data_IF_885760520029
#
_entry.id   IF_885760520029
#
_cell.length_a   1.000
_cell.length_b   1.000
_cell.length_c   1.000
_cell.angle_alpha   90.00
_cell.angle_beta   90.00
_cell.angle_gamma   90.00
#
_symmetry.space_group_name_H-M   'P 1'
#
loop_
_entity.id
_entity.type
_entity.pdbx_description
1 polymer ?
#
# COMPACT_ATOMS: atom_id res chain seq x y z
N UNK A 1 0.31 3.92 21.20
CA UNK A 1 0.31 4.66 19.64
C UNK A 1 -0.34 3.36 18.49
N UNK A 2 -0.78 4.30 18.15
CA UNK A 2 -1.83 3.64 16.80
C UNK A 2 -1.09 3.23 15.57
N UNK A 3 -1.46 2.08 15.64
CA UNK A 3 -0.75 1.21 14.25
C UNK A 3 -1.11 2.33 12.60
N UNK A 4 -0.36 2.37 11.57
CA UNK A 4 -0.61 3.10 10.58
C UNK A 4 -2.45 2.73 9.96
N UNK A 5 -2.55 1.47 9.87
CA UNK A 5 -3.74 0.97 9.58
C UNK A 5 -5.03 1.47 10.17
N UNK A 6 -4.72 1.85 11.48
CA UNK A 6 -5.88 2.24 12.44
C UNK A 6 -6.36 3.33 12.30
N UNK A 7 -4.98 4.31 11.56
CA UNK A 7 -5.29 6.03 11.14
C UNK A 7 -6.07 5.90 10.06
N UNK A 8 -5.62 5.03 9.08
CA UNK A 8 -5.56 5.09 7.65
C UNK A 8 -7.14 4.59 7.00
N UNK A 9 -7.19 3.06 7.49
CA UNK A 9 -8.55 2.50 7.37
C UNK A 9 -9.80 3.17 7.71
N UNK A 10 -10.01 3.39 8.90
CA UNK A 10 -11.41 3.98 9.53
C UNK A 10 -11.65 5.57 8.33
N UNK A 11 -13.15 5.38 8.31
CA UNK A 11 -13.70 6.71 8.18
C UNK A 11 -13.39 7.83 8.76
N UNK A 12 -13.53 7.77 10.28
CA UNK A 12 -13.73 7.86 11.13
C UNK A 12 -12.73 7.61 12.85
N UNK A 13 -11.87 8.60 12.91
CA UNK A 13 -10.71 8.45 14.18
C UNK A 13 -11.01 9.28 14.87
N UNK A 14 -11.61 9.44 16.67
CA UNK A 14 -11.22 10.51 17.93
C UNK A 14 -10.21 10.21 18.51
N UNK A 15 -9.28 10.94 19.00
CA UNK A 15 -8.23 11.39 19.50
C UNK A 15 -8.49 12.03 21.02
N UNK A 16 -8.32 11.21 21.58
CA UNK A 16 -7.91 11.88 23.18
C UNK A 16 -6.45 11.45 23.58
N UNK A 17 -7.07 12.43 24.87
CA UNK A 17 -5.29 12.65 25.77
C UNK A 17 -4.89 11.43 26.63
N UNK A 18 -4.10 11.54 27.45
CA UNK A 18 -3.79 10.58 28.27
C UNK A 18 -4.73 10.27 29.58
N UNK A 19 -5.23 11.73 29.71
CA UNK A 19 -6.24 12.04 30.90
C UNK A 19 -8.11 11.86 30.23
N UNK A 20 -8.23 11.14 29.00
CA UNK A 20 -9.41 11.02 28.34
C UNK A 20 -10.11 12.04 27.93
N UNK A 21 -9.44 13.15 27.69
CA UNK A 21 -10.15 14.29 27.00
C UNK A 21 -9.60 14.03 25.88
N UNK A 22 -11.11 14.32 25.00
CA UNK A 22 -11.21 14.59 23.73
C UNK A 22 -10.59 15.41 22.86
N UNK A 23 -9.55 15.24 21.90
CA UNK A 23 -8.75 16.44 21.39
C UNK A 23 -9.38 16.61 19.90
N UNK A 24 -9.96 15.86 19.32
CA UNK A 24 -10.72 16.11 18.52
C UNK A 24 -10.75 14.91 17.15
N UNK A 25 -11.14 14.92 16.54
CA UNK A 25 -11.16 13.33 15.12
C UNK A 25 -9.84 14.25 14.04
N UNK A 26 -9.55 12.98 13.44
CA UNK A 26 -9.16 12.92 12.25
C UNK A 26 -8.92 14.14 11.31
N UNK A 27 -9.96 14.78 10.77
CA UNK A 27 -10.62 15.86 9.93
C UNK A 27 -10.07 16.99 11.30
N UNK A 28 -10.97 17.31 11.93
CA UNK A 28 -10.16 18.75 12.48
C UNK A 28 -8.81 18.87 12.98
N UNK A 29 -8.03 17.35 12.87
CA UNK A 29 -6.72 17.31 13.39
C UNK A 29 -5.57 17.28 12.18
N UNK A 30 -6.27 17.08 10.78
CA UNK A 30 -5.36 16.84 9.68
C UNK A 30 -4.12 17.16 9.76
N UNK A 31 -3.90 18.69 9.62
CA UNK A 31 -2.60 19.27 9.70
C UNK A 31 -1.62 18.92 10.94
N UNK A 32 -1.88 18.73 12.05
CA UNK A 32 -1.34 18.00 13.03
C UNK A 32 -0.58 16.37 12.58
N UNK A 33 -1.60 15.63 12.26
CA UNK A 33 -1.44 14.54 12.41
C UNK A 33 -0.22 14.68 10.63
N UNK A 34 -0.60 15.14 9.84
CA UNK A 34 0.33 15.15 8.51
C UNK A 34 1.65 15.47 9.37
N UNK A 35 1.78 16.65 10.02
CA UNK A 35 2.73 16.99 10.28
C UNK A 35 3.94 15.74 11.26
N UNK A 36 3.30 15.40 12.08
CA UNK A 36 3.82 14.24 13.00
C UNK A 36 4.22 13.46 12.19
N UNK A 37 3.20 12.44 10.99
CA UNK A 37 3.16 11.12 10.90
C UNK A 37 3.96 11.20 9.13
N UNK A 38 3.77 12.62 8.62
CA UNK A 38 4.29 12.88 7.24
C UNK A 38 3.31 12.02 5.95
N UNK A 39 2.26 11.77 6.82
CA UNK A 39 1.16 10.84 5.78
C UNK A 39 0.64 12.44 5.08
N UNK A 40 0.57 12.34 3.60
CA UNK A 40 0.12 13.14 3.02
C UNK A 40 -1.70 13.22 3.34
N UNK A 41 -2.20 14.74 3.07
CA UNK A 41 -3.74 14.43 3.69
C UNK A 41 -4.66 13.59 2.30
N UNK A 42 -4.21 13.87 1.55
CA UNK A 42 -5.24 13.20 0.32
C UNK A 42 -5.20 11.14 1.19
N UNK A 43 -4.19 10.98 1.55
CA UNK A 43 -3.92 9.40 2.22
C UNK A 43 -5.37 9.87 3.03
N UNK A 44 -4.94 10.32 3.93
CA UNK A 44 -5.34 10.71 5.23
C UNK A 44 -7.41 10.62 4.85
N UNK A 45 -7.65 11.23 3.56
CA UNK A 45 -8.96 11.54 3.09
C UNK A 45 -9.13 10.36 2.87
N UNK A 46 -8.87 9.14 2.51
CA UNK A 46 -9.13 7.85 1.72
C UNK A 46 -8.73 7.51 0.73
N UNK A 47 -7.87 8.61 -0.16
CA UNK A 47 -7.47 8.36 -1.52
C UNK A 47 -7.09 7.17 -1.64
N UNK A 48 -7.18 5.84 -2.73
CA UNK A 48 -6.09 4.55 -3.02
C UNK A 48 -4.61 5.11 -2.48
N UNK A 49 -4.44 4.05 -1.78
CA UNK A 49 -2.90 3.60 -1.62
C UNK A 49 -1.84 3.57 -2.90
N UNK A 50 -2.40 3.37 -3.71
CA UNK A 50 -1.62 2.44 -5.18
C UNK A 50 -1.67 4.12 -5.91
N UNK A 51 -2.17 5.15 -5.45
CA UNK A 51 -1.77 6.71 -6.05
C UNK A 51 -0.08 7.09 -5.19
N UNK A 52 -0.06 6.19 -3.82
CA UNK A 52 1.74 6.73 -3.37
C UNK A 52 2.78 5.66 -4.22
N UNK A 53 3.91 5.67 -4.04
CA UNK A 53 4.98 5.08 -4.26
C UNK A 53 5.38 4.39 -3.17
N UNK A 54 5.94 2.97 -3.64
CA UNK A 54 6.61 2.08 -2.60
C UNK A 54 7.13 3.12 -1.27
N UNK A 55 8.40 4.22 -1.62
CA UNK A 55 8.88 4.98 -1.10
C UNK A 55 7.83 5.69 -0.12
N UNK A 56 7.54 6.58 -0.95
CA UNK A 56 6.39 7.25 -0.07
C UNK A 56 5.64 6.66 1.40
N UNK A 57 5.47 5.21 1.06
CA UNK A 57 4.60 4.32 1.92
C UNK A 57 5.62 3.80 2.95
N UNK A 58 6.86 3.95 2.44
CA UNK A 58 7.74 3.41 3.71
C UNK A 58 8.00 4.41 4.54
N UNK A 59 8.13 6.02 3.60
CA UNK A 59 8.28 6.97 4.78
C UNK A 59 7.68 7.49 5.38
N UNK A 60 6.04 6.81 5.83
CA UNK A 60 5.03 6.54 6.61
C UNK A 60 5.79 6.34 7.88
N UNK A 61 6.88 5.33 8.28
CA UNK A 61 6.94 4.76 9.18
C UNK A 61 8.30 5.18 9.93
N UNK A 62 9.40 6.18 9.32
CA UNK A 62 10.39 6.78 9.62
C UNK A 62 10.45 7.19 11.12
N UNK A 63 9.54 8.09 11.43
CA UNK A 63 9.32 8.78 12.62
C UNK A 63 8.43 8.27 13.68
N UNK A 64 8.36 7.08 13.04
CA UNK A 64 7.51 6.39 14.46
C UNK A 64 7.68 5.59 15.85
N UNK A 65 7.95 5.46 16.51
CA UNK A 65 8.44 4.89 18.11
C UNK A 65 7.96 3.90 18.49
N UNK A 66 8.01 2.81 17.80
CA UNK A 66 7.26 1.96 18.31
C UNK A 66 8.25 1.06 19.65
N UNK A 67 7.31 -0.27 20.39
CA UNK A 67 7.94 -0.71 21.16
C UNK A 67 9.23 -1.54 20.53
N UNK A 68 8.56 -2.76 19.45
CA UNK A 68 9.24 -3.44 19.00
C UNK A 68 9.85 -2.75 17.78
N UNK A 69 11.33 -2.83 17.74
CA UNK A 69 12.04 -2.14 16.45
C UNK A 69 11.21 -2.68 14.73
N UNK A 70 10.81 -4.13 14.73
CA UNK A 70 10.50 -4.74 13.73
C UNK A 70 8.26 -4.26 13.23
N UNK A 71 8.28 -3.43 14.46
CA UNK A 71 6.47 -2.92 14.29
C UNK A 71 6.81 -1.91 13.17
N UNK A 72 7.93 -1.49 12.93
CA UNK A 72 8.24 -0.22 11.95
C UNK A 72 7.60 -0.78 11.04
N UNK A 73 8.29 -2.24 10.00
CA UNK A 73 7.88 -2.58 9.25
C UNK A 73 6.27 -3.37 9.01
N UNK A 74 5.85 -4.00 10.21
CA UNK A 74 4.52 -4.38 10.34
C UNK A 74 3.30 -3.63 10.37
N UNK A 75 3.89 -2.13 10.67
CA UNK A 75 2.67 -1.57 10.63
C UNK A 75 2.83 -0.43 9.05
N UNK A 76 3.81 -1.21 8.11
CA UNK A 76 3.96 -1.04 7.09
C UNK A 76 2.64 -2.40 5.48
N UNK A 77 2.50 -3.58 6.23
CA UNK A 77 1.90 -4.61 5.83
C UNK A 77 0.49 -4.29 5.03
N UNK A 78 -0.11 -3.99 5.70
CA UNK A 78 -1.32 -3.00 5.06
C UNK A 78 -1.10 -2.31 4.37
N UNK A 79 -0.52 -1.40 4.43
CA UNK A 79 -0.45 -0.29 3.37
C UNK A 79 0.33 -0.31 2.03
N UNK A 80 1.30 -1.57 2.02
CA UNK A 80 1.63 -1.58 1.15
C UNK A 80 1.05 -3.15 0.16
N UNK A 81 0.05 -3.77 0.90
CA UNK A 81 -0.87 -4.85 0.44
C UNK A 81 -0.09 -6.06 0.51
N UNK A 82 0.63 -6.35 1.41
CA UNK A 82 1.69 -7.65 1.36
C UNK A 82 1.99 -8.41 2.63
N UNK A 83 1.86 -9.73 2.95
CA UNK A 83 2.13 -10.47 4.27
C UNK A 83 3.47 -11.11 4.28
N UNK A 84 3.83 -10.86 5.53
CA UNK A 84 5.36 -10.96 5.76
C UNK A 84 4.83 -11.95 7.26
N UNK A 85 6.09 -13.30 7.07
CA UNK A 85 6.00 -13.86 8.45
C UNK A 85 6.71 -12.80 9.77
N UNK A 86 5.89 -13.20 10.72
CA UNK A 86 6.31 -12.14 11.44
C UNK A 86 7.44 -13.08 12.71
N UNK A 87 8.63 -12.65 12.91
CA UNK A 87 9.50 -13.03 13.97
C UNK A 87 10.05 -12.14 14.78
N UNK A 88 9.95 -12.40 16.03
CA UNK A 88 9.95 -11.68 17.10
C UNK A 88 11.77 -11.47 17.31
N UNK A 89 12.50 -10.80 17.82
CA UNK A 89 13.83 -10.58 17.43
C UNK A 89 15.05 -10.55 16.10
N UNK A 90 13.69 -10.77 15.00
CA UNK A 90 14.53 -10.24 13.91
C UNK A 90 15.29 -9.13 13.65
N UNK A 91 14.55 -8.25 14.22
CA UNK A 91 14.97 -7.04 14.38
C UNK A 91 14.06 -6.06 13.06
N UNK A 92 14.37 -4.67 13.09
CA UNK A 92 13.97 -3.71 11.96
C UNK A 92 14.53 -4.27 10.34
N UNK A 93 15.45 -4.65 10.61
CA UNK A 93 16.30 -4.48 9.27
C UNK A 93 15.77 -6.26 8.56
N UNK A 94 15.77 -7.05 9.59
CA UNK A 94 14.94 -8.11 8.86
C UNK A 94 13.58 -8.47 8.15
N UNK A 95 12.65 -7.49 8.64
CA UNK A 95 11.02 -7.14 8.89
C UNK A 95 11.28 -6.56 7.34
N UNK A 96 12.36 -5.15 7.30
CA UNK A 96 12.30 -5.02 6.22
C UNK A 96 12.99 -5.08 5.03
N UNK A 97 13.58 -6.01 5.52
CA UNK A 97 14.13 -6.59 3.87
C UNK A 97 12.81 -7.85 3.75
N UNK A 98 11.94 -9.00 4.44
CA UNK A 98 11.27 -9.20 4.09
C UNK A 98 10.15 -8.34 3.79
N UNK A 99 9.89 -7.20 4.13
CA UNK A 99 9.22 -6.87 3.40
C UNK A 99 9.08 -6.15 2.20
N UNK A 100 10.80 -5.63 1.74
CA UNK A 100 10.50 -5.43 0.28
C UNK A 100 10.52 -6.35 -0.43
N UNK A 101 11.09 -7.45 0.11
CA UNK A 101 11.28 -8.67 -1.26
C UNK A 101 9.25 -9.54 -1.51
N UNK A 102 9.00 -9.30 -0.53
CA UNK A 102 7.57 -9.70 -0.84
C UNK A 102 7.05 -8.26 -1.63
N UNK A 103 6.58 -7.35 -1.60
CA UNK A 103 5.97 -6.05 -2.84
C UNK A 103 6.95 -6.64 -3.88
N UNK A 104 8.35 -6.90 -3.97
CA UNK A 104 8.96 -7.05 -5.39
C UNK A 104 8.38 -8.44 -6.07
N UNK A 105 8.20 -9.29 -5.18
CA UNK A 105 7.68 -10.08 -5.61
C UNK A 105 6.05 -10.13 -6.16
N UNK A 106 5.53 -9.04 -5.53
CA UNK A 106 4.11 -8.64 -6.09
C UNK A 106 4.13 -7.60 -7.44
N UNK A 107 4.78 -7.03 -7.65
CA UNK A 107 5.33 -6.39 -8.49
C UNK A 107 5.21 -7.08 -9.52
N UNK A 108 6.81 -8.41 -9.64
CA UNK A 108 6.72 -9.13 -10.72
C UNK A 108 5.26 -9.81 -11.05
N UNK A 109 4.55 -10.59 -10.39
CA UNK A 109 3.61 -11.24 -10.67
C UNK A 109 2.62 -10.36 -11.36
N UNK A 110 2.08 -9.11 -10.43
CA UNK A 110 1.81 -8.10 -11.63
C UNK A 110 1.72 -7.78 -12.83
N UNK A 111 3.19 -7.77 -13.19
CA UNK A 111 4.19 -7.58 -14.23
C UNK A 111 3.50 -8.83 -15.52
N UNK A 112 3.85 -9.92 -14.90
CA UNK A 112 3.58 -10.98 -15.83
C UNK A 112 2.14 -10.87 -16.29
N UNK A 113 1.38 -10.67 -15.28
CA UNK A 113 -0.39 -10.99 -15.62
C UNK A 113 -0.53 -9.93 -16.89
N UNK A 114 -0.12 -8.55 -16.53
CA UNK A 114 -0.09 -7.52 -17.78
C UNK A 114 0.35 -8.03 -18.89
N UNK A 115 1.79 -8.55 -18.87
CA UNK A 115 2.47 -9.15 -20.41
C UNK A 115 1.23 -10.46 -21.27
N UNK A 116 0.83 -11.56 -19.88
CA UNK A 116 0.05 -12.35 -20.72
C UNK A 116 -1.38 -11.90 -21.21
N UNK A 117 -1.76 -10.74 -20.17
CA UNK A 117 -3.25 -10.00 -20.83
C UNK A 117 -3.35 -9.52 -22.11
N UNK A 118 -1.86 -9.12 -22.41
CA UNK A 118 -1.27 -8.23 -24.10
C UNK A 118 -1.22 -9.32 -24.77
N UNK A 119 -0.33 -9.99 -24.59
CA UNK A 119 -0.01 -11.08 -25.59
C UNK A 119 -1.49 -11.83 -26.10
N UNK A 120 -1.38 -12.25 -25.13
CA UNK A 120 -3.26 -13.45 -25.45
C UNK A 120 -4.47 -12.56 -25.87
N UNK A 121 -4.40 -11.41 -25.79
CA UNK A 121 -5.57 -10.23 -26.30
C UNK A 121 -4.90 -9.85 -28.05
N UNK A 122 -3.57 -10.02 -28.02
CA UNK A 122 -2.94 -9.80 -29.38
C UNK A 122 -3.22 -10.76 -30.31
N UNK A 123 -3.39 -12.19 -29.57
CA UNK A 123 -3.01 -13.32 -31.00
C UNK A 123 -4.78 -13.33 -31.15
N UNK A 124 -5.70 -13.45 -30.10
CA UNK A 124 -7.28 -13.09 -30.21
C UNK A 124 -7.99 -12.14 -31.50
N UNK A 125 -6.87 -11.19 -31.65
CA UNK A 125 -7.30 -10.06 -32.37
C UNK A 125 -6.73 -10.43 -33.85
N UNK A 126 -5.86 -11.01 -34.15
CA UNK A 126 -5.09 -11.84 -35.35
C UNK A 126 -6.26 -12.54 -35.58
N UNK A 127 -6.32 -13.59 -35.18
CA UNK A 127 -7.24 -15.07 -35.16
C UNK A 127 -8.69 -14.49 -35.66
N UNK A 128 -9.16 -13.59 -35.24
CA UNK A 128 -10.31 -13.26 -35.48
C UNK A 128 -10.75 -12.53 -36.81
N UNK A 129 -9.78 -11.60 -37.01
CA UNK A 129 -9.71 -10.57 -38.19
C UNK A 129 -8.88 -11.01 -39.45
N UNK A 130 -8.32 -12.45 -39.15
CA UNK A 130 -7.45 -13.16 -39.97
C UNK A 130 -8.64 -13.98 -41.35
N UNK A 131 -9.83 -14.13 -40.87
CA UNK A 131 -10.61 -14.86 -41.29
C UNK A 131 -11.73 -14.16 -42.54
N UNK A 132 -11.90 -12.78 -41.83
CA UNK A 132 -12.84 -12.30 -42.97
C UNK A 132 -12.68 -11.79 -44.21
N UNK A 133 -11.07 -11.42 -44.35
CA UNK A 133 -10.65 -11.58 -45.78
C UNK A 133 -10.57 -12.00 -46.95
N UNK A 134 -10.81 -13.64 -47.23
CA UNK A 134 -10.91 -14.90 -47.94
C UNK A 134 -12.18 -14.56 -48.77
N UNK A 135 -13.35 -14.31 -47.97
CA UNK A 135 -14.72 -14.56 -48.74
C UNK A 135 -14.68 -13.53 -49.76
N UNK A 136 -13.94 -12.01 -50.03
CA UNK A 136 -14.14 -11.06 -50.77
C UNK A 136 -13.50 -11.00 -52.21
N UNK A 137 -12.88 -12.22 -52.46
CA UNK A 137 -12.10 -12.18 -53.28
C UNK A 137 -13.02 -13.64 -54.32
N UNK A 138 -13.88 -14.40 -54.14
CA UNK A 138 -14.43 -15.20 -55.16
C UNK A 138 -15.80 -14.48 -55.82
#
# INVERSE_FOLDING_TARGET
MLLLQELLAPKSVEFFSKEWRRLGDKTSLQCYIREATRIPDAALQGAPLSQFTVNEQLSWSEHRKTKLPEDRAYSLIGVLGVYISTFDGEGAGGAFKQLIDEVDKLNRCLHDLRVTNLYNNKKRIEDTKGGLLEDLYR
#
